data_IF_352458007074
#
_entry.id   IF_352458007074
#
_cell.length_a   1.000
_cell.length_b   1.000
_cell.length_c   1.000
_cell.angle_alpha   90.00
_cell.angle_beta   90.00
_cell.angle_gamma   90.00
#
_symmetry.space_group_name_H-M   'P 1'
#
loop_
_entity.id
_entity.type
_entity.pdbx_description
1 polymer ?
#
# COMPACT_ATOMS: atom_id res chain seq x y z
N UNK A 1 0.61 -21.97 -54.90
CA UNK A 1 0.38 -22.44 -53.42
C UNK A 1 -0.31 -20.57 -52.86
N UNK A 2 -1.54 -20.81 -53.65
CA UNK A 2 -2.27 -19.29 -52.92
C UNK A 2 -2.96 -19.57 -50.97
N UNK A 3 -2.22 -19.02 -50.24
CA UNK A 3 -2.67 -18.66 -48.63
C UNK A 3 -3.56 -17.55 -49.00
N UNK A 4 -4.80 -17.71 -48.60
CA UNK A 4 -5.86 -17.09 -48.40
C UNK A 4 -5.30 -16.16 -47.30
N UNK A 5 -4.64 -14.66 -46.96
CA UNK A 5 -4.90 -14.04 -45.83
C UNK A 5 -6.41 -13.87 -45.26
N UNK A 6 -6.59 -14.15 -43.90
CA UNK A 6 -8.22 -13.68 -43.55
C UNK A 6 -7.99 -12.17 -43.73
N UNK A 7 -8.65 -12.01 -44.54
CA UNK A 7 -9.18 -10.26 -44.27
C UNK A 7 -9.93 -9.59 -43.12
N UNK A 8 -9.22 -9.62 -41.75
CA UNK A 8 -10.01 -9.34 -40.65
C UNK A 8 -10.96 -7.89 -40.89
N UNK A 9 -12.12 -8.11 -40.75
CA UNK A 9 -13.28 -6.55 -40.96
C UNK A 9 -12.86 -5.63 -40.30
N UNK A 10 -12.92 -4.43 -40.90
CA UNK A 10 -11.99 -3.06 -40.33
C UNK A 10 -12.00 -3.35 -39.28
N UNK A 11 -13.64 -3.32 -38.64
CA UNK A 11 -14.03 -2.77 -37.56
C UNK A 11 -13.59 -3.43 -36.15
N UNK A 12 -12.98 -4.98 -36.77
CA UNK A 12 -11.80 -5.75 -35.68
C UNK A 12 -10.81 -4.94 -35.61
N UNK A 13 -10.18 -5.01 -36.58
CA UNK A 13 -8.41 -4.11 -36.89
C UNK A 13 -8.68 -2.44 -35.71
N UNK A 14 -9.91 -2.03 -35.80
CA UNK A 14 -9.49 -0.63 -34.97
C UNK A 14 -9.80 -0.92 -34.27
N UNK A 15 -10.98 -1.66 -33.43
CA UNK A 15 -11.15 -2.03 -32.40
C UNK A 15 -9.64 -2.67 -31.24
N UNK A 16 -9.00 -3.32 -32.25
CA UNK A 16 -7.77 -4.07 -31.79
C UNK A 16 -6.50 -2.99 -31.63
N UNK A 17 -6.56 -2.19 -32.68
CA UNK A 17 -5.88 -0.74 -32.35
C UNK A 17 -6.22 -0.44 -31.05
N UNK A 18 -7.20 0.32 -31.09
CA UNK A 18 -7.93 1.32 -29.66
C UNK A 18 -7.46 0.81 -28.57
N UNK A 19 -7.54 -0.63 -28.25
CA UNK A 19 -7.18 -1.28 -27.25
C UNK A 19 -5.65 -1.06 -26.73
N UNK A 20 -5.13 -1.56 -28.19
CA UNK A 20 -3.83 -1.53 -27.73
C UNK A 20 -3.12 -0.18 -27.60
N UNK A 21 -3.80 1.21 -27.87
CA UNK A 21 -3.62 2.61 -27.72
C UNK A 21 -3.79 2.80 -26.26
N UNK A 22 -4.73 2.30 -25.60
CA UNK A 22 -5.52 2.90 -24.19
C UNK A 22 -4.59 1.88 -23.46
N UNK A 23 -3.82 0.46 -23.77
CA UNK A 23 -2.93 -0.37 -22.85
C UNK A 23 -1.80 0.43 -22.50
N UNK A 24 -1.35 0.73 -23.96
CA UNK A 24 0.21 1.90 -23.72
C UNK A 24 0.05 3.11 -23.44
N UNK A 25 -1.17 3.58 -23.25
CA UNK A 25 -1.45 4.88 -22.74
C UNK A 25 -1.66 5.21 -21.41
N UNK A 26 -2.16 3.94 -20.83
CA UNK A 26 -2.75 4.01 -19.34
C UNK A 26 -1.02 2.92 -18.93
N UNK A 27 -0.20 2.13 -19.63
CA UNK A 27 0.98 1.66 -19.23
C UNK A 27 2.15 3.40 -18.77
N UNK A 28 2.06 3.90 -20.12
CA UNK A 28 2.94 5.54 -19.80
C UNK A 28 2.56 6.25 -19.00
N UNK A 29 1.39 6.48 -18.57
CA UNK A 29 1.01 7.34 -17.42
C UNK A 29 1.11 6.61 -16.23
N UNK A 30 1.40 4.98 -15.73
CA UNK A 30 1.69 4.94 -14.45
C UNK A 30 3.07 4.78 -14.76
N UNK A 31 3.99 4.35 -15.59
CA UNK A 31 5.55 4.92 -15.79
C UNK A 31 5.73 5.87 -15.38
N UNK A 32 5.11 7.25 -16.14
CA UNK A 32 5.18 8.89 -15.51
C UNK A 32 4.77 9.33 -14.14
N UNK A 33 3.86 8.31 -13.33
CA UNK A 33 3.89 8.48 -11.91
C UNK A 33 4.78 8.31 -11.20
N UNK A 34 4.74 6.81 -11.16
CA UNK A 34 6.66 6.40 -10.78
C UNK A 34 7.65 7.48 -11.04
N UNK A 35 8.10 7.63 -12.15
CA UNK A 35 8.97 8.55 -12.53
C UNK A 35 9.09 9.90 -11.56
N UNK A 36 7.09 10.34 -11.42
CA UNK A 36 7.73 11.72 -10.81
C UNK A 36 7.75 11.39 -8.93
N UNK A 37 6.94 10.16 -8.10
CA UNK A 37 6.74 9.95 -7.06
C UNK A 37 8.72 9.71 -7.03
N UNK A 38 9.56 9.22 -7.61
CA UNK A 38 10.77 9.08 -7.30
C UNK A 38 11.63 9.98 -7.40
N UNK A 39 11.21 11.56 -7.78
CA UNK A 39 11.42 12.66 -8.00
C UNK A 39 11.31 13.30 -6.85
N UNK A 40 10.22 13.01 -6.54
CA UNK A 40 9.82 13.60 -5.01
C UNK A 40 10.60 13.38 -3.93
N UNK A 41 10.65 12.04 -3.65
CA UNK A 41 11.38 11.14 -3.23
C UNK A 41 12.87 11.06 -2.94
N UNK A 42 13.09 11.52 -4.12
CA UNK A 42 14.72 12.57 -3.75
C UNK A 42 14.99 13.40 -3.67
N UNK A 43 13.97 14.88 -4.42
CA UNK A 43 14.50 15.86 -3.58
C UNK A 43 13.41 16.71 -1.94
N UNK A 44 12.54 15.68 -1.89
CA UNK A 44 12.18 15.63 -0.47
C UNK A 44 12.40 14.61 0.28
N UNK A 45 13.40 13.67 0.15
CA UNK A 45 13.81 12.77 1.16
C UNK A 45 13.33 13.42 2.52
N UNK A 46 14.58 14.12 2.91
CA UNK A 46 14.64 14.62 4.15
C UNK A 46 13.35 14.70 4.78
N UNK A 47 12.14 15.27 4.51
CA UNK A 47 10.71 15.64 4.53
C UNK A 47 9.86 14.10 4.67
N UNK A 48 10.28 13.60 4.02
CA UNK A 48 9.14 12.24 3.86
C UNK A 48 9.95 11.26 4.99
N UNK A 49 11.36 10.81 5.30
CA UNK A 49 11.77 10.08 6.20
C UNK A 49 11.67 10.68 7.71
N UNK A 50 11.38 11.94 7.89
CA UNK A 50 10.86 11.99 8.93
C UNK A 50 9.46 11.53 9.37
N UNK A 51 8.49 12.03 8.79
CA UNK A 51 7.16 11.29 9.43
C UNK A 51 6.99 10.08 9.21
N UNK A 52 7.58 9.08 8.16
CA UNK A 52 8.04 7.91 7.87
C UNK A 52 8.57 7.08 8.69
N UNK A 53 9.55 7.61 9.58
CA UNK A 53 10.24 6.99 10.64
C UNK A 53 9.68 6.94 12.22
N UNK A 54 9.05 8.04 11.65
CA UNK A 54 7.76 8.43 13.24
C UNK A 54 7.09 7.10 13.31
N UNK A 55 6.11 6.77 12.18
CA UNK A 55 5.38 5.69 12.45
C UNK A 55 5.58 4.78 11.99
N UNK A 56 7.02 4.25 11.72
CA UNK A 56 7.72 3.19 12.29
C UNK A 56 8.06 3.01 13.28
N UNK A 57 8.62 4.34 13.96
CA UNK A 57 8.84 3.93 15.59
C UNK A 57 7.75 3.78 16.65
N UNK A 58 6.49 4.20 16.25
CA UNK A 58 5.10 4.33 16.76
C UNK A 58 4.81 2.70 16.69
N UNK A 59 4.76 2.15 15.13
CA UNK A 59 4.44 0.99 15.05
C UNK A 59 5.41 -0.49 16.34
N UNK A 60 6.36 -0.22 15.74
CA UNK A 60 7.72 -1.17 17.00
C UNK A 60 7.29 -0.57 18.43
N UNK A 61 6.86 0.35 18.91
CA UNK A 61 6.98 0.89 19.94
C UNK A 61 5.42 -0.32 20.44
N UNK A 62 4.28 0.48 20.13
CA UNK A 62 3.22 -0.18 19.41
C UNK A 62 3.45 -2.10 19.77
N UNK A 63 3.89 -2.56 19.14
CA UNK A 63 4.52 -4.11 19.20
C UNK A 63 5.53 -4.78 20.32
N UNK A 64 5.97 -3.52 20.44
CA UNK A 64 6.74 -4.04 21.95
C UNK A 64 5.63 -3.70 23.34
N UNK A 65 5.09 -2.47 22.95
CA UNK A 65 4.36 -2.47 24.70
C UNK A 65 3.30 -3.97 24.74
N UNK A 66 2.41 -4.99 23.14
CA UNK A 66 2.09 -5.60 23.22
C UNK A 66 3.06 -6.91 23.90
N UNK A 67 3.72 -7.02 23.55
CA UNK A 67 4.81 -7.95 24.04
C UNK A 67 5.13 -8.08 25.54
N UNK A 68 4.97 -6.68 26.48
CA UNK A 68 5.13 -6.43 27.64
C UNK A 68 3.81 -6.60 28.52
N UNK A 69 2.67 -7.20 27.65
CA UNK A 69 1.40 -7.03 28.00
C UNK A 69 1.70 -8.52 29.06
N UNK A 70 2.44 -9.35 29.92
CA UNK A 70 2.57 -10.28 30.31
C UNK A 70 2.24 -10.20 31.65
N UNK A 71 2.47 -8.98 31.99
CA UNK A 71 2.15 -7.84 33.64
C UNK A 71 1.30 -7.36 33.63
N UNK A 72 0.09 -7.31 32.57
CA UNK A 72 -1.13 -6.64 32.58
C UNK A 72 -2.00 -7.12 33.47
N UNK A 73 -2.65 -6.25 34.16
CA UNK A 73 -3.78 -6.35 35.53
C UNK A 73 -3.05 -7.91 36.37
N UNK A 74 -1.93 -7.78 36.21
CA UNK A 74 -1.20 -8.71 37.71
C UNK A 74 -0.36 -7.80 38.41
N UNK A 75 -0.24 -6.37 38.17
CA UNK A 75 0.22 -6.24 39.39
C UNK A 75 -0.70 -5.62 40.31
N UNK A 76 0.07 -5.41 41.79
CA UNK A 76 -0.98 -5.47 43.01
C UNK A 76 -1.68 -3.91 42.83
N UNK A 77 -0.64 -2.74 42.12
CA UNK A 77 -1.55 -1.51 42.58
C UNK A 77 -2.97 -1.63 41.57
N UNK A 78 -2.85 -2.13 40.49
CA UNK A 78 -3.73 -1.71 39.13
C UNK A 78 -4.55 -2.88 39.24
N UNK A 79 -4.57 -4.58 40.06
CA UNK A 79 -5.02 -5.54 39.31
C UNK A 79 -7.01 -4.55 40.06
N UNK A 80 -7.61 -5.22 39.10
CA UNK A 80 -8.92 -5.21 39.02
C UNK A 80 -9.60 -6.21 38.14
N UNK A 81 -10.83 -6.39 39.06
CA UNK A 81 -11.91 -7.25 37.98
C UNK A 81 -11.78 -5.84 37.04
N UNK A 82 -12.07 -7.21 35.72
CA UNK A 82 -12.50 -6.49 34.28
C UNK A 82 -14.19 -6.14 34.18
N UNK A 83 -14.89 -4.94 33.86
CA UNK A 83 -16.00 -5.00 33.74
C UNK A 83 -16.38 -5.82 32.55
N UNK A 84 -17.70 -6.69 32.37
CA UNK A 84 -18.35 -7.58 31.49
C UNK A 84 -17.42 -7.09 29.71
N UNK A 85 -17.63 -5.66 29.46
CA UNK A 85 -17.62 -5.40 28.22
C UNK A 85 -15.54 -5.01 28.02
N UNK A 86 -15.18 -4.89 28.66
CA UNK A 86 -13.76 -4.65 28.88
C UNK A 86 -12.72 -5.91 28.63
N UNK A 87 -12.22 -6.04 27.72
CA UNK A 87 -11.18 -7.01 27.19
C UNK A 87 -9.85 -6.54 28.23
N UNK A 88 -9.12 -5.12 28.25
CA UNK A 88 -8.08 -5.21 28.55
C UNK A 88 -8.15 -3.83 29.09
N UNK A 89 -7.33 -3.39 30.37
CA UNK A 89 -7.04 -2.42 30.51
C UNK A 89 -6.47 -1.37 29.83
N UNK A 90 -5.80 -1.38 29.01
CA UNK A 90 -5.27 -0.11 28.22
C UNK A 90 -4.86 -1.05 26.49
N UNK A 91 -4.80 -0.39 25.59
CA UNK A 91 -4.08 -0.38 24.45
C UNK A 91 -2.80 0.11 24.21
#
# INVERSE_FOLDING_TARGET
WWVPRPQLPPARVAALAAVLYRGVVVGSEAAAFIMNLLQVVRDHWVHVLVPMGFVFGYYLDRKNDEKLTAFRNKSLLYKRELKPNEEVTWK
#
